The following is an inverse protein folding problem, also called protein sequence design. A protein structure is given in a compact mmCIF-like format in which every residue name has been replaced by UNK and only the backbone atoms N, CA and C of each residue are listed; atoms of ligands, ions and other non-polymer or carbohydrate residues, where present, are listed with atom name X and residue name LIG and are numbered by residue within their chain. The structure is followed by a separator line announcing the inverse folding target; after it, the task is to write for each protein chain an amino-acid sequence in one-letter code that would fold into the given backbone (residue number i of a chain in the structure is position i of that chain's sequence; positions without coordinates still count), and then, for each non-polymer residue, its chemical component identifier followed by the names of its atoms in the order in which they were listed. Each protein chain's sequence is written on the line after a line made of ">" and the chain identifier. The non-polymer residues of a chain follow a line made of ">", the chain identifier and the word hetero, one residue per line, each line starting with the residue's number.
data_IF_137796186466
#
_entry.id   IF_137796186466
#
_cell.length_a   1.000
_cell.length_b   1.000
_cell.length_c   1.000
_cell.angle_alpha   90.00
_cell.angle_beta   90.00
_cell.angle_gamma   90.00
#
_symmetry.space_group_name_H-M   'P 1'
#
loop_
_entity.id
_entity.type
_entity.pdbx_description
1 polymer ?
#
# COMPACT_ATOMS: atom_id res chain seq x y z
N UNK A 1 16.61 2.69 31.34
CA UNK A 1 14.82 3.15 31.37
C UNK A 1 14.69 5.03 31.46
N UNK A 2 13.72 5.12 31.11
CA UNK A 2 13.76 6.74 30.51
C UNK A 2 13.29 7.65 32.47
N UNK A 3 13.59 6.91 33.36
CA UNK A 3 13.15 7.81 34.91
C UNK A 3 11.86 8.26 35.16
N UNK A 4 10.58 7.53 34.46
CA UNK A 4 9.22 7.96 34.42
C UNK A 4 8.66 7.59 35.30
N UNK A 5 8.40 8.53 36.46
CA UNK A 5 7.71 7.92 38.14
C UNK A 5 6.12 8.31 38.08
N UNK A 6 5.50 7.30 38.54
CA UNK A 6 3.56 7.34 39.40
C UNK A 6 3.17 6.60 38.03
N UNK A 7 1.72 6.66 38.37
CA UNK A 7 0.68 6.12 37.63
C UNK A 7 -0.03 6.83 36.19
N UNK A 8 0.35 6.30 35.04
CA UNK A 8 -0.65 7.20 33.77
C UNK A 8 -1.90 7.49 34.11
N UNK A 9 -2.09 8.63 33.87
CA UNK A 9 -3.23 9.22 34.30
C UNK A 9 -4.35 9.35 32.96
N UNK A 10 -3.94 8.51 32.27
CA UNK A 10 -4.83 8.26 30.93
C UNK A 10 -3.96 7.09 29.87
N UNK A 11 -4.72 6.31 29.36
CA UNK A 11 -4.09 5.10 28.88
C UNK A 11 -4.97 4.56 27.13
N UNK A 12 -4.75 4.74 26.57
CA UNK A 12 -5.57 4.38 25.15
C UNK A 12 -4.70 3.13 24.21
N UNK A 13 -5.12 2.14 23.74
CA UNK A 13 -3.83 0.72 23.25
C UNK A 13 -5.00 0.64 22.22
N UNK A 14 -4.41 0.22 21.12
CA UNK A 14 -5.01 -0.15 19.85
C UNK A 14 -3.80 -0.79 19.40
N UNK A 15 -4.52 -2.32 18.92
CA UNK A 15 -3.80 -3.62 18.00
C UNK A 15 -4.05 -3.27 16.85
N UNK A 16 -3.66 -3.91 15.81
CA UNK A 16 -3.27 -3.98 14.55
C UNK A 16 -2.41 -4.90 14.37
N UNK A 17 -2.91 -6.37 14.51
CA UNK A 17 -1.94 -7.89 14.23
C UNK A 17 -1.22 -7.27 12.47
N UNK A 18 -1.87 -6.89 11.57
CA UNK A 18 -1.30 -6.83 10.38
C UNK A 18 -1.44 -5.15 9.44
N UNK A 19 -1.01 -4.26 10.86
CA UNK A 19 -0.88 -2.85 10.18
C UNK A 19 -0.04 -2.38 9.13
N UNK A 20 1.29 -3.04 8.90
CA UNK A 20 2.40 -2.84 7.81
C UNK A 20 2.48 -4.10 7.57
N UNK A 21 2.27 -4.15 6.08
CA UNK A 21 2.75 -5.45 4.94
C UNK A 21 4.13 -5.44 5.17
N UNK A 22 4.73 -6.41 5.32
CA UNK A 22 6.30 -6.83 5.42
C UNK A 22 6.38 -7.20 4.06
N UNK A 23 7.75 -6.86 3.12
CA UNK A 23 8.29 -7.15 2.60
C UNK A 23 9.45 -8.44 2.41
N UNK A 24 8.80 -9.20 2.63
CA UNK A 24 9.83 -10.49 2.97
C UNK A 24 10.76 -10.76 1.60
N UNK A 25 11.32 -11.92 1.74
CA UNK A 25 12.38 -12.49 0.46
C UNK A 25 11.53 -12.63 -0.52
N UNK A 26 10.46 -12.99 -0.58
CA UNK A 26 9.21 -13.93 -1.24
C UNK A 26 8.31 -12.31 -2.07
N UNK A 27 8.78 -11.51 -1.45
CA UNK A 27 7.62 -10.30 -2.01
C UNK A 27 7.90 -10.13 -3.53
N UNK A 28 8.64 -10.31 -4.28
CA UNK A 28 8.92 -10.29 -5.96
C UNK A 28 7.54 -11.43 -6.21
N UNK A 29 7.65 -12.46 -5.69
CA UNK A 29 6.37 -13.48 -5.89
C UNK A 29 5.10 -12.91 -5.86
N UNK A 30 4.60 -11.98 -4.72
CA UNK A 30 3.32 -10.91 -4.89
C UNK A 30 3.22 -9.95 -5.96
N UNK A 31 4.68 -9.68 -6.66
CA UNK A 31 4.49 -8.25 -7.67
C UNK A 31 4.23 -9.32 -8.62
N UNK A 32 5.03 -10.57 -9.05
CA UNK A 32 4.86 -11.03 -10.27
C UNK A 32 3.11 -11.62 -10.59
N UNK A 33 2.83 -11.81 -9.40
CA UNK A 33 1.56 -12.53 -9.10
C UNK A 33 0.21 -11.55 -9.39
N UNK A 34 0.76 -10.35 -8.99
CA UNK A 34 -0.26 -8.77 -9.25
C UNK A 34 -0.20 -8.60 -10.87
N UNK A 35 0.84 -8.44 -11.39
CA UNK A 35 1.27 -8.36 -12.55
C UNK A 35 1.09 -9.10 -13.77
N UNK A 36 0.57 -10.47 -14.02
CA UNK A 36 0.01 -11.54 -14.15
C UNK A 36 -1.65 -11.62 -13.85
N UNK A 37 -1.52 -11.01 -12.94
CA UNK A 37 -3.43 -10.83 -12.40
C UNK A 37 -3.57 -9.68 -13.47
N UNK A 38 -3.23 -8.57 -13.41
CA UNK A 38 -3.70 -6.93 -14.32
C UNK A 38 -3.27 -7.14 -15.80
N UNK A 39 -2.50 -8.25 -16.27
CA UNK A 39 -2.22 -8.66 -17.58
C UNK A 39 -3.38 -9.17 -18.62
N UNK A 40 -3.76 -10.15 -17.50
CA UNK A 40 -4.88 -11.00 -17.80
C UNK A 40 -6.55 -10.47 -17.93
N UNK A 41 -6.90 -9.28 -17.03
CA UNK A 41 -7.59 -8.53 -16.72
C UNK A 41 -8.07 -6.80 -17.14
N UNK A 42 -8.00 -7.19 -18.02
CA UNK A 42 -7.99 -5.77 -18.81
C UNK A 42 -8.85 -4.33 -17.79
N UNK A 43 -8.93 -3.40 -17.33
CA UNK A 43 -9.23 -2.18 -16.25
C UNK A 43 -8.84 -2.82 -15.06
N UNK A 44 -8.46 -3.75 -14.58
CA UNK A 44 -7.97 -4.13 -12.85
C UNK A 44 -6.70 -3.22 -12.79
N UNK A 45 -6.56 -2.88 -11.74
CA UNK A 45 -5.25 -2.20 -10.93
C UNK A 45 -5.09 -2.96 -9.61
N UNK A 46 -3.80 -3.09 -9.65
CA UNK A 46 -3.56 -3.33 -8.08
C UNK A 46 -2.79 -2.19 -7.67
N UNK A 47 -3.66 -0.94 -6.54
CA UNK A 47 -2.65 0.03 -5.42
C UNK A 47 -3.14 -0.10 -4.78
N UNK A 48 -2.08 0.29 -3.49
CA UNK A 48 -1.92 0.22 -1.83
C UNK A 48 -0.69 0.27 -1.09
N UNK A 49 -0.64 -0.08 0.03
CA UNK A 49 0.90 0.02 1.12
C UNK A 49 1.29 -1.28 0.78
N UNK A 50 1.22 -1.97 -0.06
CA UNK A 50 1.54 -3.42 -0.21
C UNK A 50 2.27 -3.64 -1.91
N UNK A 51 2.08 -2.51 -2.44
CA UNK A 51 3.09 -2.24 -3.65
C UNK A 51 3.60 -0.74 -4.08
N UNK A 52 5.04 -0.34 -4.17
CA UNK A 52 5.18 0.83 -4.29
C UNK A 52 5.94 1.56 -3.33
N UNK A 53 5.22 1.37 -1.86
CA UNK A 53 5.77 1.87 -0.90
C UNK A 53 4.77 1.92 0.29
N UNK A 54 5.10 1.58 1.51
CA UNK A 54 4.11 1.28 3.30
C UNK A 54 4.08 2.60 3.55
N UNK A 55 4.50 3.61 3.19
CA UNK A 55 4.11 5.34 3.92
C UNK A 55 2.98 5.55 3.26
N UNK A 56 2.07 6.34 4.38
CA UNK A 56 0.98 7.27 3.18
C UNK A 56 1.21 7.90 2.30
N UNK A 57 2.13 8.57 2.39
CA UNK A 57 2.90 9.41 1.10
C UNK A 57 3.33 8.68 0.20
N UNK A 58 3.92 7.78 -0.11
CA UNK A 58 3.88 6.37 -1.29
C UNK A 58 2.31 6.56 -1.59
N UNK A 59 1.93 5.67 -0.93
CA UNK A 59 0.36 5.57 -0.93
C UNK A 59 -0.08 6.89 -2.19
N UNK A 60 -0.34 7.70 -1.58
CA UNK A 60 -0.90 8.97 -2.06
C UNK A 60 -0.04 9.20 -3.57
N UNK A 61 0.93 8.60 -3.50
CA UNK A 61 1.70 9.22 -4.89
C UNK A 61 1.45 8.25 -6.24
N UNK A 62 1.29 6.75 -5.46
CA UNK A 62 0.69 5.74 -6.38
C UNK A 62 -0.44 6.01 -7.04
N UNK A 63 -1.25 6.21 -6.00
CA UNK A 63 -2.45 6.34 -6.24
C UNK A 63 -3.25 7.42 -7.56
N UNK A 64 -1.96 8.47 -6.90
CA UNK A 64 -2.24 9.93 -8.12
C UNK A 64 -1.65 9.61 -9.52
N UNK A 65 -0.29 8.58 -9.66
CA UNK A 65 0.47 8.27 -10.87
C UNK A 65 -0.47 7.28 -11.51
N UNK A 66 -1.20 6.31 -11.09
CA UNK A 66 -2.04 5.04 -11.37
C UNK A 66 -3.41 6.03 -12.01
N UNK A 67 -4.20 6.83 -11.29
CA UNK A 67 -5.04 7.77 -12.04
C UNK A 67 -4.87 8.41 -12.78
N UNK A 68 -3.67 8.97 -13.09
CA UNK A 68 -2.80 10.27 -14.27
C UNK A 68 -2.84 8.85 -15.60
N UNK A 69 -2.44 7.84 -15.06
CA UNK A 69 -2.04 6.55 -16.48
C UNK A 69 -3.48 6.50 -16.94
N UNK A 70 -4.57 6.06 -15.81
CA UNK A 70 -6.03 5.69 -16.19
C UNK A 70 -6.51 6.91 -16.89
N UNK A 71 -6.45 8.05 -17.09
CA UNK A 71 -7.26 9.58 -17.37
C UNK A 71 -6.42 9.39 -18.64
N UNK A 72 -5.36 8.82 -18.91
CA UNK A 72 -4.67 9.26 -20.43
C UNK A 72 -4.80 8.49 -21.61
N UNK A 73 -4.89 6.62 -20.44
CA UNK A 73 -5.31 5.22 -21.58
C UNK A 73 -6.71 5.55 -22.16
N UNK A 74 -7.26 5.89 -21.39
CA UNK A 74 -9.35 5.88 -21.57
C UNK A 74 -9.53 6.72 -22.77
N UNK A 75 -8.38 7.78 -23.30
CA UNK A 75 -8.72 8.67 -24.32
C UNK A 75 -8.63 7.58 -25.57
N UNK A 76 -7.91 6.63 -25.57
CA UNK A 76 -7.81 5.83 -27.32
C UNK A 76 -8.24 5.06 -27.17
N UNK A 77 -9.56 4.33 -26.29
CA UNK A 77 -10.64 3.53 -26.36
C UNK A 77 -12.01 4.32 -26.86
N UNK A 78 -12.34 5.43 -27.72
CA UNK A 78 -13.09 5.60 -28.11
C UNK A 78 -12.60 6.16 -30.24
#
# INVERSE_FOLDING_TARGET
>A
MLGVNGKPTFRHKTIWPKAIPQYGLDYQNALDAMDEVEKNNPGLHFAGNYRGGISVGDCIVNGLELGTRLSTNEQQGI
#
